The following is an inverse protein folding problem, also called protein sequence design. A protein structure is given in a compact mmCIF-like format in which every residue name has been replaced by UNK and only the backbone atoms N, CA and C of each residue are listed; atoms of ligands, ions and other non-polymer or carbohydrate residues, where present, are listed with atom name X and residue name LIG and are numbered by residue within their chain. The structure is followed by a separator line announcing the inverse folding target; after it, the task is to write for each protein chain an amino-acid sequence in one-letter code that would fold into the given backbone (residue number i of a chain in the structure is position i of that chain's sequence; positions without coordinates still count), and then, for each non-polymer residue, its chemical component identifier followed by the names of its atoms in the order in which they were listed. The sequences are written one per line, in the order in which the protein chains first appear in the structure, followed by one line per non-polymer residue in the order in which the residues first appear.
data_IF_997045647668
#
_entry.id   IF_997045647668
#
_cell.length_a   1.000
_cell.length_b   1.000
_cell.length_c   1.000
_cell.angle_alpha   90.00
_cell.angle_beta   90.00
_cell.angle_gamma   90.00
#
_symmetry.space_group_name_H-M   'P 1'
#
loop_
_entity.id
_entity.type
_entity.pdbx_description
1 polymer ?
#
# COMPACT_ATOMS: atom_id res chain seq x y z
N UNK A 1 -9.77 17.90 -29.42
CA UNK A 1 -8.15 17.78 -29.47
C UNK A 1 -7.77 17.11 -30.58
N UNK A 2 -7.02 17.51 -31.57
CA UNK A 2 -6.72 16.20 -32.51
C UNK A 2 -5.76 15.09 -32.66
N UNK A 3 -5.64 14.14 -33.00
CA UNK A 3 -4.88 12.90 -32.36
C UNK A 3 -3.62 13.31 -32.38
N UNK A 4 -2.84 14.25 -33.79
CA UNK A 4 -1.49 15.00 -33.66
C UNK A 4 -1.31 15.07 -31.98
N UNK A 5 -2.01 16.44 -31.32
CA UNK A 5 -1.85 16.95 -30.58
C UNK A 5 -1.84 15.68 -28.98
N UNK A 6 -2.89 14.82 -29.49
CA UNK A 6 -2.73 14.15 -28.44
C UNK A 6 -1.15 13.23 -28.08
N UNK A 7 -0.81 12.86 -29.33
CA UNK A 7 0.36 12.25 -29.97
C UNK A 7 2.02 13.33 -29.32
N UNK A 8 1.42 14.48 -29.35
CA UNK A 8 2.76 15.40 -28.58
C UNK A 8 2.74 15.11 -26.95
N UNK A 9 1.11 15.43 -26.86
CA UNK A 9 1.35 15.74 -25.08
C UNK A 9 1.68 14.27 -24.21
N UNK A 10 1.44 12.98 -25.48
CA UNK A 10 2.16 11.59 -24.42
C UNK A 10 3.41 11.93 -24.73
N UNK A 11 3.99 12.41 -25.42
CA UNK A 11 5.31 12.75 -25.31
C UNK A 11 6.10 13.19 -24.32
N UNK A 12 5.04 14.81 -24.44
CA UNK A 12 6.13 15.48 -22.88
C UNK A 12 5.44 14.63 -21.97
N UNK A 13 4.16 14.35 -21.18
CA UNK A 13 4.14 13.48 -20.53
C UNK A 13 5.20 11.69 -19.87
N UNK A 14 5.30 11.43 -21.18
CA UNK A 14 6.54 10.55 -20.78
C UNK A 14 7.64 11.37 -20.22
N UNK A 15 8.44 12.07 -21.02
CA UNK A 15 9.63 12.64 -20.42
C UNK A 15 9.24 13.12 -19.00
N UNK A 16 8.31 14.06 -18.56
CA UNK A 16 7.87 14.59 -17.40
C UNK A 16 7.74 13.36 -15.98
N UNK A 17 7.25 12.32 -16.50
CA UNK A 17 7.85 10.91 -15.94
C UNK A 17 9.01 10.44 -15.64
N UNK A 18 9.95 10.10 -16.64
CA UNK A 18 10.93 9.42 -16.83
C UNK A 18 11.79 11.10 -15.81
N UNK A 19 11.63 11.95 -15.99
CA UNK A 19 12.64 12.91 -14.95
C UNK A 19 12.27 12.88 -13.56
N UNK A 20 10.31 12.79 -13.73
CA UNK A 20 10.15 12.45 -12.02
C UNK A 20 10.54 10.94 -11.38
N UNK A 21 10.44 10.09 -12.61
CA UNK A 21 11.14 8.61 -12.01
C UNK A 21 12.63 9.18 -11.15
N UNK A 22 13.32 9.76 -11.63
CA UNK A 22 14.73 9.50 -11.08
C UNK A 22 14.97 10.91 -10.59
N UNK A 23 13.74 11.46 -10.01
CA UNK A 23 14.29 12.94 -9.50
C UNK A 23 14.87 12.57 -7.85
N UNK A 24 15.55 13.86 -7.61
CA UNK A 24 16.10 13.86 -5.87
C UNK A 24 15.20 13.36 -4.61
N UNK A 25 15.57 12.76 -3.56
CA UNK A 25 14.48 12.74 -2.81
C UNK A 25 15.28 12.65 -1.38
N UNK A 26 16.67 13.62 -2.02
CA UNK A 26 17.04 13.92 -0.76
C UNK A 26 17.01 15.09 0.10
N UNK A 27 16.06 16.08 -0.36
CA UNK A 27 15.55 17.08 -0.24
C UNK A 27 14.66 17.27 1.32
N UNK A 28 14.23 15.53 1.21
CA UNK A 28 13.14 15.67 2.40
C UNK A 28 13.15 14.55 3.06
N UNK A 29 13.07 14.45 4.39
CA UNK A 29 13.06 13.01 5.76
C UNK A 29 11.19 12.72 5.36
N UNK A 30 11.56 11.32 4.24
CA UNK A 30 10.11 10.65 4.77
C UNK A 30 10.05 9.81 5.83
N UNK A 31 9.03 9.89 6.96
CA UNK A 31 9.16 8.58 8.20
C UNK A 31 8.35 8.06 8.04
N UNK A 32 7.10 7.93 6.83
CA UNK A 32 6.60 7.14 7.12
C UNK A 32 6.10 6.78 5.49
N UNK A 33 5.90 5.37 4.84
CA UNK A 33 5.43 4.99 3.47
C UNK A 33 4.44 3.97 3.52
N UNK A 34 3.96 3.99 2.18
CA UNK A 34 2.41 3.02 2.08
C UNK A 34 2.78 2.49 0.93
N UNK A 35 2.78 1.38 0.94
CA UNK A 35 3.10 0.06 0.04
C UNK A 35 1.98 -0.39 -0.84
N UNK A 36 1.85 -0.44 -2.20
CA UNK A 36 0.90 -1.26 -2.89
C UNK A 36 0.72 -1.41 -3.98
N UNK A 37 0.34 -2.61 -4.17
CA UNK A 37 0.29 -3.46 -5.41
C UNK A 37 -1.16 -3.48 -6.29
N UNK A 38 -1.33 -2.55 -7.76
CA UNK A 38 -2.58 -2.05 -8.35
C UNK A 38 -2.49 -2.89 -9.41
N UNK A 39 -3.37 -3.58 -9.37
CA UNK A 39 -3.19 -4.72 -10.68
C UNK A 39 -4.20 -4.01 -11.61
N UNK A 40 -3.75 -3.72 -13.12
CA UNK A 40 -4.93 -2.95 -14.00
C UNK A 40 -4.73 -4.35 -15.35
N UNK A 41 -5.79 -4.18 -15.88
CA UNK A 41 -6.13 -4.98 -17.06
C UNK A 41 -6.23 -4.45 -18.37
N UNK A 42 -5.07 -3.81 -19.23
CA UNK A 42 -5.07 -3.58 -20.22
C UNK A 42 -5.53 -4.08 -21.62
N UNK A 43 -6.62 -3.26 -22.33
CA UNK A 43 -7.14 -4.03 -23.15
C UNK A 43 -6.43 -4.91 -24.49
N UNK A 44 -5.31 -4.85 -24.52
CA UNK A 44 -4.67 -5.91 -25.12
C UNK A 44 -3.56 -6.52 -24.17
N UNK A 45 -3.75 -6.97 -22.75
CA UNK A 45 -2.65 -7.69 -22.60
C UNK A 45 -3.44 -9.25 -21.77
N UNK A 46 -2.81 -10.09 -22.02
CA UNK A 46 -3.32 -11.61 -21.64
C UNK A 46 -2.95 -11.32 -20.08
N UNK A 47 -2.07 -11.09 -19.37
CA UNK A 47 -2.14 -10.94 -17.90
C UNK A 47 -1.93 -9.63 -17.83
N UNK A 48 -2.68 -9.55 -16.51
CA UNK A 48 -2.95 -8.49 -15.25
C UNK A 48 -1.50 -8.16 -15.02
N UNK A 49 -1.42 -6.61 -15.47
CA UNK A 49 0.09 -5.81 -15.41
C UNK A 49 -0.31 -5.30 -13.24
N UNK A 50 0.91 -5.89 -12.59
CA UNK A 50 1.26 -4.93 -11.48
C UNK A 50 1.62 -3.71 -11.61
N UNK A 51 1.06 -2.41 -10.98
CA UNK A 51 2.21 -1.31 -10.76
C UNK A 51 2.69 -0.99 -9.17
N UNK A 52 4.02 -1.34 -8.64
CA UNK A 52 4.13 -1.40 -7.57
C UNK A 52 4.47 0.25 -7.30
N UNK A 53 3.71 0.91 -6.57
CA UNK A 53 3.41 1.95 -6.00
C UNK A 53 3.70 1.99 -4.25
N UNK A 54 4.35 3.38 -4.31
CA UNK A 54 4.96 3.43 -2.67
C UNK A 54 4.74 5.22 -2.50
N UNK A 55 3.86 5.67 -1.44
CA UNK A 55 3.56 7.00 -1.15
C UNK A 55 4.46 7.18 -0.11
N UNK A 56 5.05 8.31 0.19
CA UNK A 56 5.75 8.90 1.26
C UNK A 56 4.80 10.25 2.71
N UNK A 57 4.94 10.46 3.77
CA UNK A 57 5.12 11.42 4.52
C UNK A 57 6.12 11.26 5.24
N UNK A 58 6.33 12.83 4.66
CA UNK A 58 7.52 13.91 5.62
C UNK A 58 7.45 13.70 6.67
N UNK A 59 8.32 14.33 7.64
CA UNK A 59 8.10 14.83 8.67
C UNK A 59 7.13 16.23 9.06
N UNK A 60 6.84 16.98 8.16
CA UNK A 60 5.47 17.64 8.58
C UNK A 60 4.36 17.09 7.90
N UNK A 61 3.97 15.87 7.57
CA UNK A 61 2.81 15.25 7.16
C UNK A 61 2.59 15.56 5.86
N UNK A 62 3.12 15.98 4.58
CA UNK A 62 3.11 16.27 3.24
C UNK A 62 3.18 15.04 2.70
N UNK A 63 2.12 14.24 1.97
CA UNK A 63 1.79 13.13 1.44
C UNK A 63 2.61 13.65 -0.08
N UNK A 64 3.11 12.60 -0.40
CA UNK A 64 4.21 12.34 -2.14
C UNK A 64 3.90 11.10 -2.80
N UNK A 65 3.75 10.43 -3.80
CA UNK A 65 3.95 9.42 -4.36
C UNK A 65 5.66 9.32 -4.74
N UNK A 66 6.10 8.51 -4.10
CA UNK A 66 7.35 8.48 -4.29
C UNK A 66 8.05 7.48 -5.69
N UNK A 67 7.30 6.02 -5.54
CA UNK A 67 7.71 5.73 -6.95
C UNK A 67 6.40 5.25 -7.30
N UNK A 68 6.14 4.99 -8.82
CA UNK A 68 5.33 3.77 -9.60
C UNK A 68 6.54 3.31 -10.47
N UNK A 69 6.17 2.13 -10.40
CA UNK A 69 7.08 1.05 -11.33
C UNK A 69 6.46 -0.12 -11.58
N UNK A 70 6.62 -0.49 -12.82
CA UNK A 70 5.72 -1.59 -13.34
C UNK A 70 6.23 -2.37 -12.78
N UNK A 71 5.59 -3.67 -12.31
CA UNK A 71 6.08 -4.98 -11.44
C UNK A 71 5.29 -5.69 -12.23
N UNK A 72 7.00 -6.65 -12.92
CA UNK A 72 5.58 -8.12 -13.45
C UNK A 72 4.65 -8.66 -12.33
N UNK A 73 5.69 -8.95 -11.21
CA UNK A 73 4.65 -9.47 -9.89
C UNK A 73 4.99 -8.39 -8.37
N UNK A 74 4.45 -8.86 -7.29
CA UNK A 74 4.84 -8.75 -6.07
C UNK A 74 5.43 -9.22 -5.71
N UNK A 75 6.62 -10.07 -6.29
CA UNK A 75 7.59 -10.32 -5.70
C UNK A 75 8.72 -9.71 -5.26
N UNK A 76 9.81 -10.56 -4.23
CA UNK A 76 10.43 -9.89 -2.85
C UNK A 76 11.64 -9.70 -4.41
N UNK A 77 12.06 -9.75 -4.94
CA UNK A 77 12.80 -9.19 -6.07
C UNK A 77 12.41 -7.78 -6.93
N UNK A 78 11.37 -7.42 -7.17
CA UNK A 78 10.50 -6.33 -7.75
C UNK A 78 10.51 -5.53 -6.36
N UNK A 79 10.37 -5.92 -5.38
CA UNK A 79 9.97 -4.66 -4.50
C UNK A 79 11.55 -4.19 -3.71
N UNK A 80 12.49 -5.17 -3.91
CA UNK A 80 13.76 -4.87 -3.64
C UNK A 80 14.38 -3.73 -4.39
N UNK A 81 14.09 -3.58 -5.48
CA UNK A 81 14.22 -2.92 -6.62
C UNK A 81 13.97 -1.79 -6.44
N UNK A 82 12.34 -1.49 -6.33
CA UNK A 82 11.99 -0.05 -6.15
C UNK A 82 12.53 0.41 -4.80
N UNK A 83 12.65 -0.60 -3.98
CA UNK A 83 13.09 -0.16 -2.07
C UNK A 83 14.66 0.87 -2.67
N UNK A 84 15.44 -0.23 -3.35
CA UNK A 84 17.05 0.10 -3.31
C UNK A 84 16.97 1.38 -4.23
N UNK A 85 16.07 1.47 -5.49
CA UNK A 85 16.03 3.16 -6.29
C UNK A 85 15.45 4.18 -4.90
N UNK A 86 15.02 3.95 -4.47
CA UNK A 86 14.42 5.01 -3.36
C UNK A 86 16.04 5.49 -2.75
N UNK A 87 16.78 4.65 -2.16
CA UNK A 87 17.85 4.96 -1.39
C UNK A 87 18.90 5.62 -2.39
N UNK A 88 19.10 5.06 -3.77
CA UNK A 88 19.86 5.87 -4.77
C UNK A 88 19.28 7.11 -5.01
N UNK A 89 17.94 7.09 -4.93
CA UNK A 89 17.67 8.95 -5.21
C UNK A 89 17.98 9.28 -4.22
N UNK A 90 18.34 9.27 -3.49
CA UNK A 90 18.72 10.26 -1.99
C UNK A 90 17.75 9.99 -0.82
N UNK A 91 16.74 8.52 -0.62
CA UNK A 91 15.86 8.61 0.33
C UNK A 91 17.34 7.79 1.56
N UNK A 92 18.15 8.97 2.03
CA UNK A 92 19.21 8.07 3.73
C UNK A 92 18.61 7.73 4.06
N UNK A 93 17.62 8.22 4.67
CA UNK A 93 16.99 7.47 6.64
C UNK A 93 16.69 6.49 6.40
N UNK A 94 15.94 5.36 6.53
CA UNK A 94 15.24 4.40 6.65
C UNK A 94 13.47 5.16 7.18
N UNK A 95 12.83 5.10 6.33
CA UNK A 95 11.34 5.29 6.97
C UNK A 95 11.07 5.00 8.80
N UNK A 96 10.53 5.59 9.46
CA UNK A 96 9.71 4.89 10.93
C UNK A 96 9.38 3.87 10.82
N UNK A 97 8.29 3.81 9.51
CA UNK A 97 6.85 2.42 9.50
C UNK A 97 6.60 2.72 7.98
N UNK A 98 6.70 1.53 8.03
CA UNK A 98 5.78 1.22 6.56
C UNK A 98 4.64 0.15 6.57
N UNK A 99 3.42 0.79 5.62
CA UNK A 99 2.15 0.38 6.14
C UNK A 99 1.88 -0.20 4.60
N UNK A 100 1.41 -1.35 4.55
CA UNK A 100 1.56 -2.46 3.07
C UNK A 100 0.52 -3.13 3.78
N UNK A 101 -0.33 -4.24 2.55
CA UNK A 101 -1.03 -5.65 2.41
C UNK A 101 -0.33 -6.38 2.50
N UNK A 102 -0.92 -7.50 2.34
CA UNK A 102 -0.10 -9.30 2.42
C UNK A 102 1.35 -9.53 2.12
N UNK A 103 1.43 -9.30 0.97
CA UNK A 103 2.01 -9.90 0.08
C UNK A 103 3.77 -9.71 0.88
N UNK A 104 4.19 -10.71 0.85
CA UNK A 104 5.20 -11.18 1.62
C UNK A 104 6.66 -10.49 0.50
N UNK A 105 6.38 -10.30 -0.49
CA UNK A 105 7.34 -9.84 -1.22
C UNK A 105 7.88 -8.84 -0.34
N UNK A 106 6.77 -7.47 -0.09
CA UNK A 106 7.31 -6.64 -0.06
C UNK A 106 8.10 -6.36 1.68
N UNK A 107 7.43 -7.63 2.51
CA UNK A 107 7.85 -7.42 3.54
C UNK A 107 9.28 -7.75 3.74
N UNK A 108 9.55 -8.99 3.41
CA UNK A 108 10.98 -9.60 2.81
C UNK A 108 11.91 -8.67 2.18
N UNK A 109 11.37 -7.54 1.26
CA UNK A 109 12.29 -6.94 0.53
C UNK A 109 12.58 -5.56 1.80
N UNK A 110 11.81 -5.02 2.21
CA UNK A 110 11.52 -4.21 3.27
C UNK A 110 12.63 -4.25 4.30
N UNK A 111 12.71 -5.73 4.98
CA UNK A 111 13.85 -5.83 6.09
C UNK A 111 15.18 -5.64 5.54
N UNK A 112 15.51 -6.59 4.19
CA UNK A 112 16.40 -6.43 3.47
C UNK A 112 16.98 -4.87 3.29
N UNK A 113 16.04 -3.86 2.64
CA UNK A 113 16.60 -2.23 2.34
C UNK A 113 16.50 -1.38 3.52
N UNK A 114 15.49 -1.44 4.80
CA UNK A 114 15.46 -0.54 5.63
C UNK A 114 15.26 -1.28 6.43
N UNK A 115 15.95 -1.77 7.35
CA UNK A 115 16.51 -3.00 8.31
C UNK A 115 15.62 -2.37 9.90
N UNK A 116 15.81 -1.31 9.91
CA UNK A 116 15.08 -0.37 11.37
C UNK A 116 13.91 -0.12 11.26
N UNK A 117 13.49 0.25 9.64
CA UNK A 117 11.32 0.44 9.14
C UNK A 117 10.70 -0.41 10.48
N UNK A 118 9.90 -0.01 10.66
CA UNK A 118 8.89 -0.68 10.97
C UNK A 118 7.81 -1.16 10.52
N UNK A 119 6.80 -2.55 11.06
CA UNK A 119 5.64 -2.71 10.06
C UNK A 119 4.47 -2.77 10.31
N UNK A 120 3.29 -2.49 9.47
CA UNK A 120 2.53 -2.29 10.05
C UNK A 120 1.16 -2.76 8.78
N UNK A 121 0.62 -4.30 9.29
CA UNK A 121 -0.83 -3.96 7.80
C UNK A 121 -1.70 -2.56 7.77
N UNK A 122 -1.82 -2.40 7.08
CA UNK A 122 -2.96 -1.27 6.04
C UNK A 122 -4.07 -1.87 6.58
N UNK A 123 -5.07 -0.79 8.00
CA UNK A 123 -6.51 -1.22 7.68
C UNK A 123 -7.33 -1.19 6.96
N UNK A 124 -6.99 -0.26 5.59
CA UNK A 124 -7.69 0.03 4.37
C UNK A 124 -8.21 -1.51 3.97
N UNK A 125 -7.24 -2.10 3.89
CA UNK A 125 -6.91 -3.60 3.07
C UNK A 125 -6.77 -4.38 4.07
N UNK A 126 -7.11 -4.39 5.34
CA UNK A 126 -7.36 -5.65 6.40
C UNK A 126 -8.77 -5.75 6.55
N UNK A 127 -9.43 -4.23 6.75
CA UNK A 127 -10.77 -4.35 6.93
C UNK A 127 -11.41 -4.81 5.68
N UNK A 128 -11.05 -4.91 4.00
CA UNK A 128 -11.84 -4.91 2.86
C UNK A 128 -11.51 -6.78 3.04
N UNK A 129 -10.48 -7.42 3.55
CA UNK A 129 -10.09 -8.63 3.25
C UNK A 129 -11.26 -9.20 4.37
N UNK A 130 -11.39 -9.10 5.83
CA UNK A 130 -12.46 -9.60 6.79
C UNK A 130 -13.76 -9.43 5.83
N UNK A 131 -14.31 -7.86 5.29
CA UNK A 131 -15.46 -7.88 4.81
C UNK A 131 -15.82 -9.01 3.45
N UNK A 132 -14.57 -9.14 2.82
CA UNK A 132 -14.80 -9.97 1.47
C UNK A 132 -14.97 -10.95 1.96
N UNK A 133 -14.91 -11.59 3.02
CA UNK A 133 -15.44 -13.19 3.37
C UNK A 133 -17.00 -13.37 3.98
N UNK A 134 -17.29 -11.86 3.82
CA UNK A 134 -18.94 -11.74 4.21
C UNK A 134 -19.89 -11.23 3.37
N UNK A 135 -21.42 -11.32 3.41
CA UNK A 135 -22.15 -11.15 1.87
C UNK A 135 -22.61 -9.41 2.44
N UNK A 136 -22.41 -8.85 1.24
CA UNK A 136 -23.02 -7.29 1.31
C UNK A 136 -23.69 -6.56 1.89
N UNK A 137 -25.00 -7.18 2.39
CA UNK A 137 -26.36 -6.78 3.44
C UNK A 137 -25.69 -6.70 4.65
N UNK A 138 -24.37 -7.16 5.40
CA UNK A 138 -24.10 -7.36 6.78
C UNK A 138 -22.84 -6.16 6.83
N UNK A 139 -22.23 -6.13 5.29
CA UNK A 139 -20.72 -5.33 5.85
C UNK A 139 -20.49 -4.13 6.52
N UNK A 140 -22.07 -3.21 6.07
CA UNK A 140 -21.88 -1.58 6.79
C UNK A 140 -21.71 -1.98 8.34
N UNK A 141 -22.85 -2.60 8.40
CA UNK A 141 -23.15 -2.87 10.14
C UNK A 141 -21.05 -3.54 10.88
N UNK A 142 -20.64 -4.69 9.83
CA UNK A 142 -19.47 -5.00 10.36
C UNK A 142 -17.98 -4.58 10.28
N UNK A 143 -18.31 -3.27 9.18
CA UNK A 143 -17.22 -2.34 9.18
C UNK A 143 -17.52 -1.48 10.24
N UNK A 144 -18.13 -0.74 11.36
CA UNK A 144 -18.57 0.04 12.30
C UNK A 144 -17.99 -1.53 13.51
N UNK A 145 -18.43 -1.72 13.47
CA UNK A 145 -17.02 -2.72 14.47
C UNK A 145 -15.68 -3.08 14.52
N UNK A 146 -15.52 -3.38 13.07
CA UNK A 146 -14.13 -3.19 13.03
C UNK A 146 -13.37 -2.12 13.16
N UNK A 147 -13.89 -0.93 12.59
CA UNK A 147 -13.36 0.69 13.12
C UNK A 147 -13.23 1.08 14.57
N UNK A 148 -14.29 0.17 15.31
CA UNK A 148 -13.94 0.48 16.55
C UNK A 148 -12.83 -0.31 17.62
N UNK A 149 -12.33 -1.30 16.87
CA UNK A 149 -11.34 -2.26 17.09
C UNK A 149 -9.84 -1.13 16.80
N UNK A 150 -9.66 -0.50 15.74
CA UNK A 150 -8.61 0.16 15.60
C UNK A 150 -8.48 1.73 16.06
N UNK A 151 -10.17 2.27 16.12
CA UNK A 151 -10.01 3.81 16.49
C UNK A 151 -10.09 3.91 17.90
N UNK A 152 -10.20 2.39 18.72
CA UNK A 152 -10.34 2.45 20.63
C UNK A 152 -8.87 3.28 20.80
N UNK A 153 -8.59 3.87 21.88
CA UNK A 153 -7.73 4.88 22.35
C UNK A 153 -6.96 3.81 23.40
N UNK A 154 -7.00 2.70 23.77
CA UNK A 154 -6.47 1.67 24.57
C UNK A 154 -6.30 0.54 23.62
N UNK A 155 -5.25 -0.63 24.09
CA UNK A 155 -5.23 -1.76 23.35
C UNK A 155 -6.36 -2.26 24.05
N UNK A 156 -6.29 -2.48 25.60
CA UNK A 156 -7.21 -3.09 26.07
C UNK A 156 -8.90 -2.71 25.17
N UNK A 157 -8.95 -1.94 25.20
CA UNK A 157 -10.65 -1.39 24.50
C UNK A 157 -10.32 -2.04 23.28
N UNK A 158 -9.76 -2.04 22.52
CA UNK A 158 -9.42 -2.39 21.05
C UNK A 158 -9.21 -4.01 21.30
N UNK A 159 -9.44 -4.79 22.28
CA UNK A 159 -9.10 -6.29 22.56
C UNK A 159 -10.80 -6.44 23.08
N UNK A 160 -11.66 -5.51 23.64
CA UNK A 160 -12.90 -5.78 23.79
C UNK A 160 -13.64 -5.36 22.38
N UNK A 161 -13.18 -5.17 22.01
CA UNK A 161 -13.92 -4.28 20.33
C UNK A 161 -13.86 -5.60 19.47
N UNK A 162 -12.63 -6.44 19.21
CA UNK A 162 -11.98 -7.30 18.89
C UNK A 162 -12.62 -8.62 18.98
N UNK A 163 -13.07 -9.22 20.71
CA UNK A 163 -13.47 -10.49 21.31
C UNK A 163 -15.21 -10.26 20.74
N UNK A 164 -15.59 -9.06 20.80
CA UNK A 164 -17.00 -8.30 20.53
C UNK A 164 -17.15 -8.58 18.78
N UNK A 165 -16.37 -8.81 18.14
CA UNK A 165 -16.16 -8.58 16.48
C UNK A 165 -16.42 -10.03 16.02
N UNK A 166 -15.75 -10.72 16.84
CA UNK A 166 -15.03 -12.30 16.74
C UNK A 166 -16.77 -12.80 17.37
N UNK A 167 -17.16 -12.66 18.45
CA UNK A 167 -18.18 -13.16 18.93
C UNK A 167 -19.65 -12.92 18.68
N UNK A 168 -19.77 -11.50 17.59
CA UNK A 168 -20.72 -11.11 17.02
C UNK A 168 -20.69 -12.23 15.41
N UNK A 169 -19.88 -12.19 14.84
CA UNK A 169 -19.70 -12.86 13.37
C UNK A 169 -18.74 -14.08 13.17
N UNK A 170 -18.16 -14.50 14.53
CA UNK A 170 -17.98 -15.99 13.69
C UNK A 170 -18.08 -16.89 14.24
N UNK A 171 -19.76 -17.40 14.57
CA UNK A 171 -20.30 -18.26 14.66
C UNK A 171 -20.65 -18.70 12.70
N UNK A 172 -21.17 -17.41 12.21
CA UNK A 172 -21.69 -17.66 10.84
C UNK A 172 -20.56 -17.30 9.94
N UNK A 173 -19.48 -16.64 10.37
CA UNK A 173 -18.29 -15.86 9.62
C UNK A 173 -17.21 -16.44 9.56
N UNK A 174 -16.89 -17.28 10.31
CA UNK A 174 -15.37 -17.91 10.56
C UNK A 174 -14.30 -17.61 10.00
N UNK A 175 -14.56 -17.79 8.44
CA UNK A 175 -13.18 -17.22 7.98
C UNK A 175 -13.11 -15.91 7.80
N UNK A 176 -13.84 -14.57 7.73
CA UNK A 176 -13.68 -13.34 8.40
C UNK A 176 -13.14 -13.30 9.36
N UNK A 177 -13.63 -14.17 10.76
CA UNK A 177 -12.80 -13.53 11.33
C UNK A 177 -11.52 -14.25 11.95
N UNK A 178 -10.96 -14.92 10.81
CA UNK A 178 -9.68 -15.51 10.93
C UNK A 178 -9.23 -14.86 9.56
N UNK A 179 -9.46 -14.16 9.21
CA UNK A 179 -8.40 -12.82 8.39
C UNK A 179 -7.47 -12.13 8.69
#
# INVERSE_FOLDING_TARGET
LSAKTITRLKADWWMDYELWQKRDLGSRRFLYIWADGVYFKPRMAEEKQCVLVIVGADEYGRKELLAMTDGFRESTQSWREVLLDLKRRGLKQDPKLAIGDGALGFWTALREVFATTREQRCWVHKTMNVLNAMPKSVQAKAKGHLHDIWQAETKAEANVAFDFFVKTYGVKWDKAVAK
#
